data_IF_394025782336
#
_entry.id   IF_394025782336
#
_cell.length_a   1.000
_cell.length_b   1.000
_cell.length_c   1.000
_cell.angle_alpha   90.00
_cell.angle_beta   90.00
_cell.angle_gamma   90.00
#
_symmetry.space_group_name_H-M   'P 1'
#
loop_
_entity.id
_entity.type
_entity.pdbx_description
1 polymer ?
#
# COMPACT_ATOMS: atom_id res chain seq x y z
N UNK A 1 5.33 -15.79 6.40
CA UNK A 1 6.03 -15.48 4.91
C UNK A 1 5.07 -16.84 3.91
N UNK A 2 4.55 -17.78 3.84
CA UNK A 2 3.95 -18.84 3.45
C UNK A 2 2.32 -18.45 3.10
N UNK A 3 1.99 -17.83 4.68
CA UNK A 3 0.31 -17.21 4.84
C UNK A 3 0.05 -16.46 3.93
N UNK A 4 1.06 -14.89 3.89
CA UNK A 4 0.93 -13.82 3.49
C UNK A 4 1.51 -14.50 2.34
N UNK A 5 2.04 -14.87 1.75
CA UNK A 5 2.29 -15.29 0.08
C UNK A 5 0.97 -15.88 -0.50
N UNK A 6 0.47 -16.76 0.02
CA UNK A 6 -0.87 -17.42 0.04
C UNK A 6 -2.09 -16.64 -0.56
N UNK A 7 -2.17 -15.61 0.95
CA UNK A 7 -3.15 -14.19 0.55
C UNK A 7 -2.95 -13.44 -0.68
N UNK A 8 -1.61 -13.12 -0.89
CA UNK A 8 -1.46 -12.05 -1.88
C UNK A 8 -1.80 -12.75 -3.26
N UNK A 9 -1.68 -14.02 -3.12
CA UNK A 9 -1.49 -14.67 -4.33
C UNK A 9 -3.07 -14.81 -4.46
N UNK A 10 -4.15 -15.28 -3.65
CA UNK A 10 -5.68 -14.80 -3.51
C UNK A 10 -6.03 -13.40 -4.16
N UNK A 11 -5.86 -12.82 -3.78
CA UNK A 11 -5.94 -10.98 -4.12
C UNK A 11 -5.48 -10.76 -5.42
N UNK A 12 -4.18 -11.40 -6.24
CA UNK A 12 -4.07 -10.60 -7.30
C UNK A 12 -4.76 -11.39 -8.17
N UNK A 13 -4.80 -12.90 -8.02
CA UNK A 13 -5.80 -13.48 -8.99
C UNK A 13 -7.15 -13.64 -8.81
N UNK A 14 -7.61 -12.74 -8.15
CA UNK A 14 -9.23 -12.73 -7.63
C UNK A 14 -9.98 -12.68 -9.19
N UNK A 15 -11.16 -12.90 -9.26
CA UNK A 15 -12.19 -12.84 -10.82
C UNK A 15 -13.14 -12.06 -9.99
N UNK A 16 -13.37 -11.67 -8.58
CA UNK A 16 -14.43 -11.02 -8.48
C UNK A 16 -13.79 -9.98 -6.88
N UNK A 17 -15.09 -8.98 -6.60
CA UNK A 17 -14.70 -8.08 -5.36
C UNK A 17 -14.45 -9.00 -4.02
N UNK A 18 -15.54 -10.10 -3.93
CA UNK A 18 -15.35 -10.92 -2.38
C UNK A 18 -14.31 -11.68 -2.27
N UNK A 19 -13.51 -12.49 -3.41
CA UNK A 19 -12.16 -13.05 -3.78
C UNK A 19 -11.10 -11.97 -3.38
N UNK A 20 -11.68 -11.38 -4.19
CA UNK A 20 -10.07 -9.86 -3.77
C UNK A 20 -9.96 -9.55 -1.74
N UNK A 21 -11.35 -9.40 -1.56
CA UNK A 21 -11.84 -8.80 -0.24
C UNK A 21 -10.99 -9.66 0.78
N UNK A 22 -11.50 -11.17 0.62
CA UNK A 22 -10.83 -12.01 1.42
C UNK A 22 -8.90 -12.42 1.10
N UNK A 23 -8.62 -12.08 -0.19
CA UNK A 23 -6.98 -11.59 0.23
C UNK A 23 -6.53 -10.83 0.59
N UNK A 24 -7.23 -9.61 0.11
CA UNK A 24 -7.33 -8.09 1.14
C UNK A 24 -7.03 -8.18 2.65
N UNK A 25 -8.21 -8.88 3.09
CA UNK A 25 -7.60 -9.63 4.66
C UNK A 25 -7.01 -10.18 5.49
N UNK A 26 -6.60 -11.43 4.60
CA UNK A 26 -5.67 -12.57 4.26
C UNK A 26 -4.28 -11.58 5.01
N UNK A 27 -3.89 -11.03 3.72
CA UNK A 27 -2.77 -10.23 3.44
C UNK A 27 -2.63 -9.16 4.93
N UNK A 28 -3.82 -8.54 5.51
CA UNK A 28 -3.75 -7.76 6.67
C UNK A 28 -4.02 -8.66 7.87
N UNK A 29 -4.06 -9.99 7.69
CA UNK A 29 -3.62 -10.48 9.40
C UNK A 29 -2.63 -11.29 9.44
N UNK A 30 -2.16 -11.65 8.10
CA UNK A 30 -0.40 -12.35 8.01
C UNK A 30 0.60 -11.18 8.02
N UNK A 31 0.03 -9.70 7.96
CA UNK A 31 1.31 -8.67 8.11
C UNK A 31 1.01 -7.97 9.90
N UNK A 32 -0.13 -8.14 10.16
CA UNK A 32 -0.19 -8.04 12.10
C UNK A 32 0.54 -9.02 12.42
N UNK A 33 0.62 -10.30 12.22
CA UNK A 33 1.58 -11.55 12.79
C UNK A 33 2.98 -11.37 12.31
N UNK A 34 3.18 -10.51 11.30
CA UNK A 34 4.50 -10.58 10.83
C UNK A 34 5.72 -9.58 11.34
N UNK A 35 4.49 -8.36 11.80
CA UNK A 35 5.15 -7.33 12.24
C UNK A 35 5.65 -7.75 13.52
N UNK A 36 4.20 -7.97 14.60
CA UNK A 36 4.37 -8.43 15.78
C UNK A 36 5.55 -9.86 15.97
N UNK A 37 6.32 -10.24 14.93
CA UNK A 37 7.23 -11.73 14.87
C UNK A 37 7.35 -11.36 16.30
N UNK A 38 8.31 -9.89 17.19
CA UNK A 38 8.69 -10.17 18.34
C UNK A 38 7.87 -9.67 19.64
N UNK A 39 7.16 -10.44 19.28
CA UNK A 39 6.08 -10.40 20.68
C UNK A 39 6.26 -10.12 22.11
N UNK A 40 7.54 -10.42 22.57
CA UNK A 40 8.34 -10.27 23.58
C UNK A 40 8.50 -8.50 23.72
N UNK A 41 8.55 -7.95 22.51
CA UNK A 41 8.96 -6.61 22.88
C UNK A 41 7.78 -5.94 22.56
N UNK A 42 7.55 -4.95 23.85
CA UNK A 42 6.51 -3.94 23.75
C UNK A 42 5.92 -2.98 22.40
N UNK A 43 7.23 -2.30 21.94
CA UNK A 43 7.22 -1.94 20.40
C UNK A 43 6.75 -2.70 19.09
N UNK A 44 6.85 -3.62 19.16
CA UNK A 44 6.78 -4.24 18.24
C UNK A 44 4.72 -5.00 18.41
N UNK A 45 4.69 -4.96 19.42
CA UNK A 45 3.49 -5.51 19.97
C UNK A 45 2.32 -4.15 19.66
N UNK A 46 3.01 -2.94 19.64
CA UNK A 46 2.28 -1.54 19.55
C UNK A 46 2.22 -1.48 18.20
N UNK A 47 3.23 -1.79 17.46
CA UNK A 47 2.88 -1.12 15.68
C UNK A 47 2.11 -2.06 15.26
N UNK A 48 2.30 -3.53 15.09
CA UNK A 48 0.89 -4.52 15.08
C UNK A 48 0.03 -4.19 15.42
N UNK A 49 -0.61 -4.13 16.51
CA UNK A 49 -1.35 -3.52 16.41
C UNK A 49 -2.46 -2.11 16.40
N UNK A 50 -1.17 -1.30 15.49
CA UNK A 50 -1.45 0.13 14.85
C UNK A 50 -1.79 -0.18 13.48
N UNK A 51 -1.09 -1.37 12.50
CA UNK A 51 -1.07 -0.95 12.05
C UNK A 51 -1.92 -1.87 11.20
N UNK A 52 -2.83 -3.06 12.21
CA UNK A 52 -4.33 -3.71 12.18
C UNK A 52 -5.10 -2.59 12.06
N UNK A 53 -5.27 -1.46 13.33
CA UNK A 53 -6.54 -1.36 13.38
C UNK A 53 -6.61 0.34 12.46
N UNK A 54 -5.45 0.87 11.65
CA UNK A 54 -5.52 1.75 10.88
C UNK A 54 -5.91 1.05 9.25
N UNK A 55 -5.37 -0.51 9.30
CA UNK A 55 -5.93 -1.05 8.03
C UNK A 55 -7.55 -1.02 8.33
N UNK A 56 -7.50 -1.37 9.48
CA UNK A 56 -9.28 -1.86 9.70
C UNK A 56 -10.18 -0.67 9.09
N UNK A 57 -9.94 0.24 9.13
CA UNK A 57 -10.00 1.59 8.82
C UNK A 57 -10.63 1.88 7.20
N UNK A 58 -9.39 1.72 6.63
CA UNK A 58 -9.31 1.09 5.22
C UNK A 58 -10.47 0.31 4.25
N UNK A 59 -10.16 -0.81 5.66
CA UNK A 59 -10.80 -2.21 4.89
C UNK A 59 -12.47 -2.07 5.11
N UNK A 60 -12.93 -1.37 5.97
CA UNK A 60 -14.42 -0.46 6.04
C UNK A 60 -14.69 -0.42 4.96
N UNK A 61 -14.05 0.98 4.77
CA UNK A 61 -14.77 1.91 3.30
C UNK A 61 -14.69 0.74 2.24
N UNK A 62 -13.66 -0.10 1.97
CA UNK A 62 -13.24 -1.16 0.95
C UNK A 62 -14.58 -1.75 0.84
N UNK A 63 -15.10 -2.54 2.37
CA UNK A 63 -16.15 -3.05 2.20
C UNK A 63 -17.91 -3.28 1.91
N UNK A 64 -17.93 -1.06 2.62
CA UNK A 64 -18.80 -0.63 1.95
C UNK A 64 -19.03 -0.09 0.38
N UNK A 65 -17.71 0.18 0.09
CA UNK A 65 -17.23 0.12 -1.59
C UNK A 65 -18.41 -1.24 -2.40
N UNK A 66 -18.28 -2.66 -2.16
CA UNK A 66 -18.22 -3.73 -2.60
C UNK A 66 -19.95 -3.85 -1.83
N UNK A 67 -20.21 -3.94 -0.53
CA UNK A 67 -21.95 -3.50 -0.38
C UNK A 67 -22.40 -2.81 -1.85
N UNK A 68 -22.31 -1.15 -2.07
CA UNK A 68 -22.94 -0.12 -2.68
C UNK A 68 -23.01 -0.65 -4.42
N UNK A 69 -21.80 -2.00 -4.73
CA UNK A 69 -21.48 -1.67 -5.85
C UNK A 69 -22.85 -3.10 -5.73
N UNK A 70 -22.64 -4.28 -5.35
CA UNK A 70 -23.58 -4.95 -4.70
C UNK A 70 -25.46 -4.77 -5.39
N UNK A 71 -25.70 -3.72 -4.05
CA UNK A 71 -27.23 -3.31 -4.08
C UNK A 71 -27.66 -2.62 -5.17
N UNK A 72 -26.50 -2.22 -6.06
CA UNK A 72 -27.02 -1.20 -7.28
C UNK A 72 -26.56 -2.10 -8.92
N UNK A 73 -25.74 -3.16 -8.46
CA UNK A 73 -25.78 -3.99 -9.94
C UNK A 73 -26.11 -5.34 -9.50
N UNK A 74 -26.38 -6.19 -8.79
CA UNK A 74 -26.43 -7.22 -8.26
C UNK A 74 -25.24 -7.96 -8.17
N UNK A 75 -23.94 -7.84 -9.05
CA UNK A 75 -22.82 -8.68 -9.40
C UNK A 75 -21.53 -8.10 -8.44
N UNK A 76 -20.68 -9.28 -8.33
CA UNK A 76 -19.46 -9.15 -7.78
C UNK A 76 -18.51 -8.89 -8.63
N UNK A 77 -18.64 -9.58 -9.24
CA UNK A 77 -17.90 -10.38 -10.23
C UNK A 77 -17.23 -9.36 -11.33
N UNK A 78 -16.20 -9.25 -12.06
CA UNK A 78 -15.05 -7.84 -12.48
C UNK A 78 -16.02 -7.76 -14.32
N UNK A 79 -16.29 -8.61 -15.05
CA UNK A 79 -16.72 -8.84 -16.37
C UNK A 79 -18.35 -7.79 -16.13
N UNK A 80 -18.93 -8.88 -15.43
CA UNK A 80 -20.35 -8.39 -15.31
C UNK A 80 -20.67 -6.99 -14.53
N UNK A 81 -19.89 -6.43 -13.86
CA UNK A 81 -19.83 -5.27 -13.20
C UNK A 81 -18.90 -4.41 -14.58
N UNK A 82 -18.12 -4.58 -14.77
CA UNK A 82 -17.66 -3.45 -16.12
C UNK A 82 -18.56 -3.43 -16.88
N UNK A 83 -19.72 -4.62 -17.63
CA UNK A 83 -20.68 -4.28 -18.23
C UNK A 83 -21.60 -3.10 -18.37
N UNK A 84 -21.98 -3.50 -16.73
CA UNK A 84 -22.92 -2.50 -15.83
C UNK A 84 -22.16 -0.99 -15.45
N UNK A 85 -21.14 -0.57 -15.86
CA UNK A 85 -20.97 0.96 -15.80
C UNK A 85 -22.03 1.76 -16.12
N UNK A 86 -22.01 1.64 -17.65
CA UNK A 86 -23.08 2.57 -18.38
C UNK A 86 -24.68 2.54 -17.33
N UNK A 87 -24.71 1.43 -16.66
CA UNK A 87 -26.10 1.68 -15.92
C UNK A 87 -26.24 2.70 -15.38
N UNK A 88 -25.08 2.45 -14.42
CA UNK A 88 -24.79 3.40 -13.09
C UNK A 88 -24.40 4.83 -13.64
N UNK A 89 -23.73 5.03 -14.48
CA UNK A 89 -23.98 6.82 -15.07
C UNK A 89 -25.21 7.70 -14.87
N UNK A 90 -24.87 8.63 -13.92
CA UNK A 90 -26.18 9.22 -13.81
C UNK A 90 -27.25 8.97 -12.69
N UNK A 91 -26.58 7.83 -12.24
CA UNK A 91 -27.19 7.25 -10.91
C UNK A 91 -27.04 7.93 -9.90
N UNK A 92 -28.21 8.27 -8.95
CA UNK A 92 -27.74 8.87 -7.56
C UNK A 92 -27.77 7.87 -6.60
N UNK A 93 -26.70 7.84 -5.46
CA UNK A 93 -27.08 7.06 -4.22
C UNK A 93 -26.86 8.10 -2.96
N UNK A 94 -28.06 7.96 -2.40
CA UNK A 94 -28.11 9.02 -0.87
C UNK A 94 -27.12 7.96 -0.01
N UNK A 95 -25.81 9.07 0.25
CA UNK A 95 -25.04 8.49 1.40
C UNK A 95 -24.75 9.17 2.34
N UNK A 96 -24.75 9.59 3.46
CA UNK A 96 -25.01 10.14 4.57
C UNK A 96 -26.03 11.71 4.57
N UNK A 97 -26.86 11.57 3.94
CA UNK A 97 -27.96 12.43 3.78
C UNK A 97 -27.59 13.19 2.55
N UNK A 98 -26.75 12.95 1.65
CA UNK A 98 -26.25 13.22 0.42
C UNK A 98 -26.06 12.70 -1.20
N UNK A 99 -27.30 13.29 -1.35
CA UNK A 99 -27.45 12.73 -2.85
C UNK A 99 -25.49 13.01 -3.78
N UNK A 100 -24.75 11.62 -3.88
CA UNK A 100 -23.76 11.77 -4.31
C UNK A 100 -24.02 10.42 -5.55
N UNK A 101 -23.43 11.16 -6.75
CA UNK A 101 -22.83 10.54 -8.23
C UNK A 101 -22.77 8.91 -7.42
N UNK A 102 -23.33 7.48 -8.19
CA UNK A 102 -23.31 6.68 -7.54
C UNK A 102 -21.37 6.01 -7.58
N UNK A 103 -21.50 6.36 -8.92
CA UNK A 103 -19.67 6.03 -9.41
C UNK A 103 -18.85 6.44 -8.59
N UNK A 104 -19.07 7.41 -8.62
CA UNK A 104 -18.03 8.46 -7.28
C UNK A 104 -17.79 8.34 -6.10
N UNK A 105 -19.01 8.08 -5.86
CA UNK A 105 -19.06 7.36 -3.70
C UNK A 105 -18.64 5.78 -4.10
N UNK A 106 -18.55 4.93 -4.84
CA UNK A 106 -18.24 3.75 -4.87
C UNK A 106 -16.45 3.99 -5.11
N UNK A 107 -16.14 4.59 -6.18
CA UNK A 107 -14.76 4.64 -6.44
C UNK A 107 -13.97 5.11 -5.21
N UNK A 108 -14.83 6.16 -4.72
CA UNK A 108 -14.30 6.56 -3.30
C UNK A 108 -13.77 5.97 -1.87
N UNK A 109 -14.96 5.00 -1.75
CA UNK A 109 -15.23 3.90 -0.41
C UNK A 109 -13.70 2.96 -1.03
N UNK A 110 -13.74 2.39 -2.28
CA UNK A 110 -12.69 1.53 -2.63
C UNK A 110 -11.51 2.00 -2.75
N UNK A 111 -10.91 3.54 -2.70
CA UNK A 111 -9.73 4.39 -2.57
C UNK A 111 -9.68 4.39 -1.33
N UNK A 112 -10.72 4.72 0.07
CA UNK A 112 -9.85 4.50 1.77
C UNK A 112 -9.91 3.07 2.03
N UNK A 113 -10.40 2.17 1.42
CA UNK A 113 -9.47 0.92 1.59
C UNK A 113 -7.92 0.73 0.40
N UNK A 114 -7.77 1.38 -0.41
CA UNK A 114 -6.42 1.56 -0.98
C UNK A 114 -5.42 2.23 -0.35
N UNK A 115 -5.88 3.54 0.60
CA UNK A 115 -5.12 4.22 1.29
C UNK A 115 -4.64 3.59 2.29
N UNK A 116 -5.20 2.62 3.48
CA UNK A 116 -4.91 1.74 4.29
C UNK A 116 -3.93 0.98 4.21
N UNK A 117 -4.18 -0.04 3.01
CA UNK A 117 -2.92 -0.75 2.76
C UNK A 117 -1.58 -0.15 1.71
N UNK A 118 -2.09 1.06 0.96
CA UNK A 118 -1.08 1.49 0.37
C UNK A 118 -0.63 2.75 1.22
N UNK A 119 -0.40 2.88 2.50
CA UNK A 119 -0.16 3.90 3.57
C UNK A 119 -0.14 5.21 2.95
N UNK A 120 -1.25 6.01 2.58
CA UNK A 120 -1.43 7.27 2.33
C UNK A 120 -1.75 8.13 3.12
N UNK A 121 -1.48 9.46 2.85
CA UNK A 121 -2.03 10.60 3.82
C UNK A 121 -2.92 10.20 4.45
N UNK A 122 -3.19 10.59 5.61
CA UNK A 122 -3.90 10.32 6.88
C UNK A 122 -3.68 8.64 7.21
N UNK A 123 -3.70 7.77 6.55
CA UNK A 123 -3.98 6.34 6.75
C UNK A 123 -2.16 5.91 6.72
N UNK A 124 -1.34 6.65 6.82
CA UNK A 124 0.47 6.06 6.39
C UNK A 124 0.94 6.30 7.82
N UNK A 125 0.55 6.26 9.07
CA UNK A 125 1.06 6.35 10.30
C UNK A 125 1.71 4.75 10.66
N UNK A 126 1.01 3.75 10.58
CA UNK A 126 1.39 2.13 10.70
C UNK A 126 2.96 1.95 9.84
N UNK A 127 2.63 2.44 8.72
CA UNK A 127 4.05 1.90 7.83
C UNK A 127 5.35 1.98 8.40
N UNK A 128 5.59 3.13 8.88
CA UNK A 128 7.41 3.23 9.63
C UNK A 128 7.19 2.85 10.61
N UNK A 129 6.03 2.53 11.46
CA UNK A 129 6.86 1.87 12.81
C UNK A 129 6.53 0.17 12.38
N UNK A 130 5.80 -0.21 11.49
CA UNK A 130 5.79 -1.81 11.15
C UNK A 130 7.19 -2.28 10.58
N UNK A 131 8.37 -1.26 11.30
CA UNK A 131 9.64 -1.75 10.73
C UNK A 131 10.48 -2.46 12.40
N UNK A 132 9.50 -2.85 13.10
CA UNK A 132 9.70 -3.43 13.63
C UNK A 132 9.74 -4.68 13.73
N UNK A 133 9.45 -5.32 12.85
CA UNK A 133 9.67 -6.10 12.36
C UNK A 133 11.00 -6.97 11.71
N UNK A 134 10.90 -8.32 11.22
CA UNK A 134 12.18 -8.72 10.82
C UNK A 134 12.28 -7.79 9.50
N UNK A 135 13.90 -7.54 9.25
CA UNK A 135 13.77 -7.17 7.77
C UNK A 135 13.74 -7.76 6.44
N UNK A 136 13.94 -9.14 6.41
CA UNK A 136 13.61 -10.09 5.64
C UNK A 136 11.87 -9.31 4.93
N UNK A 137 10.95 -9.70 6.11
CA UNK A 137 9.37 -9.44 6.16
C UNK A 137 9.27 -7.90 5.90
N UNK A 138 10.02 -7.02 6.35
CA UNK A 138 9.86 -5.87 6.03
C UNK A 138 10.44 -5.40 4.08
N UNK A 139 11.09 -6.25 3.56
CA UNK A 139 11.51 -6.28 2.37
C UNK A 139 10.13 -6.44 1.77
N UNK A 140 9.38 -7.94 2.17
CA UNK A 140 8.56 -8.39 1.21
C UNK A 140 7.16 -7.45 1.23
N UNK A 141 7.06 -7.43 3.08
CA UNK A 141 5.97 -6.77 2.96
C UNK A 141 5.39 -5.08 2.49
N UNK A 142 6.68 -4.76 2.59
CA UNK A 142 6.74 -2.89 2.39
C UNK A 142 7.37 -2.36 1.13
N UNK A 143 8.06 -3.61 0.35
CA UNK A 143 8.43 -3.30 -1.20
C UNK A 143 7.79 -3.73 -2.32
N UNK A 144 7.19 -5.09 -2.17
CA UNK A 144 6.56 -5.73 -3.47
C UNK A 144 5.11 -5.70 -3.16
N UNK A 145 4.17 -5.83 -2.44
CA UNK A 145 3.31 -7.02 -1.84
C UNK A 145 2.04 -5.72 -1.03
N UNK A 146 1.82 -5.93 0.21
CA UNK A 146 0.51 -5.74 0.52
C UNK A 146 0.51 -3.98 0.65
N UNK A 147 1.72 -3.58 0.22
CA UNK A 147 1.70 -1.64 0.36
C UNK A 147 1.17 -1.74 -1.47
N UNK A 148 1.38 -2.07 -2.40
CA UNK A 148 0.98 -2.35 -3.61
C UNK A 148 -0.39 -2.54 -3.96
N UNK A 149 -1.10 -3.18 -2.68
CA UNK A 149 -2.21 -3.91 -3.27
C UNK A 149 -3.46 -2.80 -3.53
N UNK A 150 -3.87 -1.37 -2.56
CA UNK A 150 -4.23 -0.37 -3.17
C UNK A 150 -4.19 -0.10 -4.71
N UNK A 151 -2.43 0.06 -4.63
CA UNK A 151 -2.21 0.31 -6.46
C UNK A 151 -3.23 -0.57 -7.16
N UNK A 152 -2.54 -1.87 -6.87
CA UNK A 152 -2.92 -2.93 -8.22
C UNK A 152 -4.63 -2.96 -8.40
N UNK A 153 -5.44 -2.52 -7.13
CA UNK A 153 -6.87 -2.96 -7.12
C UNK A 153 -7.10 -1.41 -7.92
N UNK A 154 -6.72 0.00 -7.84
CA UNK A 154 -7.32 0.75 -8.45
C UNK A 154 -6.89 0.36 -9.94
N UNK A 155 -5.75 0.20 -10.12
CA UNK A 155 -5.28 -0.45 -11.86
C UNK A 155 -6.47 -1.70 -12.36
N UNK A 156 -6.65 -2.53 -11.61
CA UNK A 156 -8.06 -3.47 -11.92
C UNK A 156 -8.68 -3.19 -12.30
N UNK A 157 -9.70 -2.13 -11.22
CA UNK A 157 -10.62 -1.45 -11.44
C UNK A 157 -11.03 -0.21 -11.96
N UNK A 158 -9.95 0.17 -13.10
CA UNK A 158 -9.67 0.91 -14.01
C UNK A 158 -11.10 1.43 -14.77
N UNK A 159 -11.48 0.70 -15.43
CA UNK A 159 -13.33 1.33 -16.02
C UNK A 159 -13.89 1.53 -15.16
N UNK A 160 -14.10 1.52 -13.84
CA UNK A 160 -15.09 1.90 -12.85
C UNK A 160 -14.44 2.94 -12.40
N UNK A 161 -12.72 3.34 -12.15
CA UNK A 161 -12.33 5.01 -12.16
C UNK A 161 -12.28 5.05 -12.57
N UNK A 162 -12.00 5.12 -14.21
CA UNK A 162 -12.52 6.11 -15.60
C UNK A 162 -13.73 6.66 -15.40
N UNK A 163 -14.92 6.35 -15.27
CA UNK A 163 -16.62 6.81 -15.00
C UNK A 163 -16.66 7.66 -14.06
N UNK A 164 -15.90 7.91 -12.97
CA UNK A 164 -15.54 8.59 -12.06
C UNK A 164 -14.61 9.70 -11.71
N UNK A 165 -14.73 10.89 -12.74
CA UNK A 165 -13.28 11.68 -13.11
C UNK A 165 -13.23 12.58 -11.78
N UNK A 166 -14.29 12.57 -10.70
CA UNK A 166 -13.74 13.04 -9.55
C UNK A 166 -13.37 12.67 -8.58
N UNK A 167 -13.62 11.35 -8.70
CA UNK A 167 -12.76 10.46 -7.78
C UNK A 167 -11.35 10.20 -8.18
N UNK A 168 -11.04 10.05 -9.60
CA UNK A 168 -10.11 10.16 -9.86
C UNK A 168 -8.95 11.29 -9.44
N UNK A 169 -9.42 12.51 -9.12
CA UNK A 169 -9.12 13.98 -8.75
C UNK A 169 -8.31 13.56 -7.25
N UNK A 170 -9.77 12.79 -6.68
CA UNK A 170 -8.87 12.77 -5.86
C UNK A 170 -8.04 11.64 -5.29
N UNK A 171 -7.61 10.93 -6.43
CA UNK A 171 -6.82 9.81 -5.63
C UNK A 171 -5.43 10.44 -6.27
N UNK A 172 -5.44 11.40 -7.10
CA UNK A 172 -4.14 12.45 -7.71
C UNK A 172 -3.99 13.22 -6.59
N UNK A 173 -4.67 13.83 -5.73
CA UNK A 173 -4.60 15.09 -4.74
C UNK A 173 -3.89 14.20 -3.31
N UNK A 174 -4.60 13.25 -3.12
CA UNK A 174 -3.92 12.37 -2.33
C UNK A 174 -2.17 11.69 -2.33
N UNK A 175 -2.87 10.95 -3.65
CA UNK A 175 -1.26 10.43 -4.12
C UNK A 175 -0.14 11.78 -4.06
N UNK A 176 -0.34 12.79 -5.05
CA UNK A 176 0.74 14.24 -4.48
C UNK A 176 1.06 14.92 -3.11
N UNK A 177 0.03 14.71 -2.57
CA UNK A 177 0.18 15.00 -1.17
C UNK A 177 0.86 13.98 -0.34
N UNK A 178 0.73 12.93 -0.22
CA UNK A 178 1.82 11.66 0.48
C UNK A 178 2.98 11.33 -0.21
N UNK A 179 3.47 11.55 -1.77
CA UNK A 179 4.64 11.24 -2.37
C UNK A 179 5.61 12.75 -1.67
N UNK A 180 5.17 14.48 -1.74
CA UNK A 180 5.69 15.40 -1.25
C UNK A 180 5.75 14.85 0.48
N UNK A 181 4.58 14.66 1.28
CA UNK A 181 4.80 14.74 2.78
C UNK A 181 5.89 13.41 3.12
N UNK A 182 5.43 12.23 2.54
CA UNK A 182 6.47 11.55 2.93
C UNK A 182 8.09 11.56 2.82
N UNK A 183 8.15 12.55 1.39
CA UNK A 183 9.52 12.59 1.28
C UNK A 183 10.50 13.76 2.50
N UNK A 184 9.03 14.42 2.78
CA UNK A 184 9.72 15.43 3.79
C UNK A 184 10.14 15.02 4.85
N UNK A 185 9.80 14.31 5.20
CA UNK A 185 9.81 12.94 6.65
C UNK A 185 10.54 12.33 6.77
N UNK A 186 10.57 11.98 5.32
CA UNK A 186 12.31 10.83 4.77
C UNK A 186 13.08 11.27 5.58
N UNK A 187 13.46 12.88 4.87
CA UNK A 187 14.63 13.60 4.69
C UNK A 187 15.16 13.86 6.50
N UNK A 188 14.29 13.52 7.53
CA UNK A 188 14.65 13.50 8.89
C UNK A 188 14.39 12.44 9.23
N UNK A 189 14.34 11.18 8.81
CA UNK A 189 14.45 10.19 10.07
C UNK A 189 16.08 9.79 10.45
N UNK A 190 16.07 9.38 11.17
CA UNK A 190 17.70 8.90 11.56
C UNK A 190 17.81 7.35 11.72
N UNK A 191 16.91 6.67 11.23
CA UNK A 191 16.60 5.21 11.29
C UNK A 191 16.54 4.76 10.32
N UNK A 192 17.48 3.79 9.31
CA UNK A 192 17.92 3.36 8.20
C UNK A 192 16.54 2.95 7.57
N UNK A 193 15.83 1.92 8.20
CA UNK A 193 15.06 1.40 7.67
C UNK A 193 13.44 2.47 7.66
N UNK A 194 13.14 3.04 8.38
CA UNK A 194 12.20 4.40 8.59
C UNK A 194 12.08 5.34 6.90
N UNK A 195 13.70 5.98 7.51
CA UNK A 195 13.99 5.89 5.76
C UNK A 195 13.65 5.74 4.63
N UNK A 196 13.71 4.27 4.11
CA UNK A 196 13.44 2.91 3.70
C UNK A 196 11.79 3.75 3.33
N UNK A 197 11.34 3.43 4.76
CA UNK A 197 9.52 3.22 4.55
C UNK A 197 9.03 4.31 4.36
N UNK A 198 9.47 5.94 4.76
CA UNK A 198 8.75 6.85 4.36
C UNK A 198 8.79 7.19 2.39
N UNK A 199 10.19 7.12 2.37
CA UNK A 199 10.31 6.86 0.73
C UNK A 199 9.61 5.69 0.22
N UNK A 200 9.47 4.66 0.61
CA UNK A 200 8.20 3.83 -0.11
C UNK A 200 7.08 4.68 0.09
N UNK A 201 6.29 4.72 0.95
CA UNK A 201 4.93 6.08 0.87
C UNK A 201 5.29 7.23 -0.26
N UNK A 202 6.13 7.87 -0.13
CA UNK A 202 6.61 8.47 -1.29
C UNK A 202 6.26 8.02 -2.58
N UNK A 203 7.02 6.91 -3.01
CA UNK A 203 6.64 6.29 -4.10
C UNK A 203 5.57 5.71 -4.91
N UNK A 204 4.48 5.39 -3.27
CA UNK A 204 3.18 4.80 -3.65
C UNK A 204 2.65 6.01 -4.00
N UNK A 205 3.11 7.23 -3.57
CA UNK A 205 2.12 8.24 -4.11
C UNK A 205 2.27 8.73 -5.49
N UNK A 206 3.56 8.86 -5.81
CA UNK A 206 3.60 8.28 -6.85
C UNK A 206 2.94 7.88 -8.26
N UNK A 207 2.63 6.44 -7.53
CA UNK A 207 2.18 5.55 -8.32
C UNK A 207 0.30 5.93 -8.59
N UNK A 208 0.31 6.34 -7.20
CA UNK A 208 -1.77 7.16 -7.27
C UNK A 208 -1.41 8.05 -8.35
N UNK A 209 -0.83 9.42 -7.97
CA UNK A 209 -0.57 9.84 -8.99
C UNK A 209 -0.63 10.09 -11.09
N UNK A 210 -0.01 8.98 -10.94
CA UNK A 210 0.07 8.36 -12.27
C UNK A 210 -1.42 7.42 -12.71
N UNK A 211 -1.88 6.69 -12.00
CA UNK A 211 -3.57 6.13 -11.82
C UNK A 211 -4.12 7.21 -12.01
N UNK A 212 -4.90 8.12 -11.06
CA UNK A 212 -5.55 9.41 -10.85
C UNK A 212 -5.55 10.31 -12.05
N UNK A 213 -4.36 10.34 -12.73
CA UNK A 213 -3.96 10.65 -13.94
C UNK A 213 -4.99 9.85 -15.22
N UNK A 214 -4.63 8.95 -15.18
CA UNK A 214 -5.34 7.82 -16.31
C UNK A 214 -4.17 7.21 -16.86
N UNK A 215 -2.85 7.23 -16.55
CA UNK A 215 -1.93 6.59 -16.69
C UNK A 215 -1.30 5.04 -16.11
N UNK A 216 -2.16 4.03 -16.30
CA UNK A 216 -2.34 3.01 -15.27
C UNK A 216 -1.25 2.13 -15.72
N UNK A 217 -0.79 2.12 -17.11
CA UNK A 217 0.42 1.31 -17.69
C UNK A 217 1.79 1.83 -17.03
N UNK A 218 1.45 3.55 -16.85
CA UNK A 218 3.25 4.10 -16.11
C UNK A 218 3.10 3.85 -14.51
N UNK A 219 2.07 3.60 -14.16
CA UNK A 219 1.45 3.27 -12.50
C UNK A 219 2.01 1.94 -12.16
N UNK A 220 1.60 0.69 -13.30
CA UNK A 220 1.76 -0.56 -12.94
C UNK A 220 3.36 -0.94 -13.06
N UNK A 221 3.69 -0.17 -14.63
CA UNK A 221 5.38 -0.71 -14.84
C UNK A 221 6.22 0.23 -13.45
N UNK A 222 6.18 1.12 -12.47
CA UNK A 222 6.39 2.00 -11.77
C UNK A 222 6.43 1.13 -10.55
N UNK A 223 5.21 0.30 -9.91
CA UNK A 223 5.21 -0.79 -9.12
C UNK A 223 6.16 -1.91 -9.18
N UNK A 224 6.20 -2.25 -10.69
CA UNK A 224 6.88 -3.67 -11.26
C UNK A 224 8.51 -3.18 -10.65
N UNK A 225 9.29 -1.98 -10.83
CA UNK A 225 10.43 -1.59 -11.06
C UNK A 225 10.78 -1.12 -9.45
N UNK A 226 9.65 -0.97 -8.70
CA UNK A 226 9.64 -0.37 -7.38
C UNK A 226 9.90 -1.38 -6.53
N UNK A 227 9.08 -2.75 -6.93
CA UNK A 227 9.14 -3.96 -6.08
C UNK A 227 10.51 -4.86 -6.34
N UNK A 228 11.53 -4.62 -6.91
CA UNK A 228 12.73 -4.68 -6.85
C UNK A 228 13.89 -3.77 -6.25
N UNK A 229 13.91 -2.17 -6.96
CA UNK A 229 14.68 -1.68 -5.83
C UNK A 229 14.63 -1.31 -4.57
N UNK A 230 13.50 -1.48 -4.12
CA UNK A 230 13.13 -1.46 -2.60
C UNK A 230 12.90 -3.07 -1.51
N UNK A 231 13.30 -3.86 -2.36
CA UNK A 231 13.84 -4.93 -2.22
C UNK A 231 15.16 -5.28 -1.69
N UNK A 232 15.51 -4.82 -2.81
CA UNK A 232 17.05 -4.68 -3.02
C UNK A 232 17.88 -3.23 -1.56
N UNK A 233 16.82 -2.50 -1.50
CA UNK A 233 17.21 -1.11 -0.13
C UNK A 233 16.86 -1.93 1.18
N UNK A 234 16.23 -2.84 1.55
CA UNK A 234 15.71 -3.08 2.34
C UNK A 234 16.65 -4.29 2.67
N UNK A 235 16.85 -4.95 1.85
CA UNK A 235 18.08 -6.40 2.23
C UNK A 235 18.92 -5.91 2.40
N UNK A 236 19.83 -5.04 1.96
CA UNK A 236 20.87 -4.21 1.88
C UNK A 236 21.24 -3.25 3.38
N UNK A 237 19.91 -2.27 3.30
CA UNK A 237 19.70 -2.34 5.20
C UNK A 237 20.02 -2.77 6.15
N UNK A 238 19.42 -4.59 5.98
CA UNK A 238 19.64 -5.51 6.48
C UNK A 238 20.89 -6.08 6.79
N UNK A 239 21.51 -6.05 5.83
CA UNK A 239 23.14 -6.47 5.46
C UNK A 239 23.96 -5.55 6.15
N UNK A 240 23.85 -4.03 6.23
CA UNK A 240 24.47 -3.09 7.01
C UNK A 240 24.35 -3.02 8.56
N UNK A 241 22.73 -3.36 8.75
CA UNK A 241 22.23 -3.37 10.10
C UNK A 241 23.28 -4.86 11.10
N UNK A 242 23.12 -5.54 10.36
CA UNK A 242 23.82 -7.01 10.75
C UNK A 242 25.07 -6.78 10.76
N UNK A 243 26.14 -6.04 9.96
CA UNK A 243 27.32 -5.89 10.00
C UNK A 243 27.55 -4.81 11.41
N UNK A 244 26.49 -4.22 11.56
CA UNK A 244 26.92 -2.76 12.83
C UNK A 244 26.11 -3.64 13.96
N UNK A 245 26.09 -4.63 14.12
CA UNK A 245 25.77 -5.20 15.54
C UNK A 245 24.73 -4.33 15.94
N UNK A 246 23.23 -4.93 14.51
CA UNK A 246 22.23 -4.04 14.96
C UNK A 246 21.91 -2.60 15.60
N UNK A 247 22.63 -2.06 15.07
CA UNK A 247 22.82 -0.44 14.94
C UNK A 247 21.88 -0.04 13.73
N UNK A 248 20.63 0.92 14.09
CA UNK A 248 19.75 1.16 12.93
C UNK A 248 20.00 2.46 12.89
N UNK A 249 20.53 3.54 13.66
CA UNK A 249 20.82 4.87 13.80
C UNK A 249 21.97 5.25 12.94
N UNK A 250 21.91 5.84 11.66
CA UNK A 250 22.54 6.41 10.49
C UNK A 250 23.32 7.05 11.06
N UNK A 251 23.43 8.06 11.98
CA UNK A 251 24.43 8.52 12.31
C UNK A 251 25.38 8.42 13.13
N UNK A 252 25.38 6.69 13.53
CA UNK A 252 26.11 6.18 14.11
C UNK A 252 27.18 5.30 13.07
N UNK A 253 26.60 5.28 12.11
CA UNK A 253 27.36 4.76 10.61
C UNK A 253 28.08 5.85 10.27
N UNK A 254 29.44 4.23 9.51
CA UNK A 254 30.05 5.38 8.68
C UNK A 254 31.36 4.47 8.56
N UNK A 255 32.21 4.91 7.12
CA UNK A 255 33.27 4.13 6.13
C UNK A 255 33.16 2.90 5.76
N UNK A 256 31.70 2.42 6.07
CA UNK A 256 31.44 1.17 5.72
C UNK A 256 32.17 0.58 4.23
N UNK A 257 31.88 1.41 2.63
CA UNK A 257 32.53 0.83 1.73
C UNK A 257 33.30 -0.16 1.58
N UNK A 258 34.77 0.25 2.65
CA UNK A 258 35.60 -0.71 2.20
C UNK A 258 35.42 -1.81 3.22
N UNK A 259 34.57 -1.86 3.99
CA UNK A 259 34.25 -3.57 4.82
C UNK A 259 33.07 -3.76 4.27
N UNK A 260 32.21 -3.05 3.70
CA UNK A 260 30.51 -4.64 2.87
C UNK A 260 30.86 -3.82 1.35
N UNK A 261 32.07 -3.91 0.63
CA UNK A 261 31.84 -3.41 -0.83
C UNK A 261 30.53 -4.00 -1.42
N UNK A 262 30.29 -5.02 -1.07
CA UNK A 262 29.37 -5.22 -2.07
C UNK A 262 27.98 -5.43 -1.51
N UNK A 263 27.51 -4.72 -0.25
CA UNK A 263 26.51 -4.29 0.02
C UNK A 263 26.43 -2.95 -0.19
N UNK A 264 27.53 -2.24 0.20
CA UNK A 264 27.59 -0.46 -0.86
C UNK A 264 27.24 -0.30 -1.89
N UNK A 265 27.81 -0.96 -2.93
CA UNK A 265 27.40 -1.17 -4.41
C UNK A 265 26.21 -1.25 -4.42
N UNK A 266 25.22 -2.35 -4.10
CA UNK A 266 24.09 -2.88 -4.45
C UNK A 266 23.16 -1.61 -3.60
N UNK A 267 23.12 -1.04 -2.65
CA UNK A 267 22.61 0.21 -2.26
C UNK A 267 23.15 1.31 -3.45
N UNK A 268 23.98 1.36 -3.49
CA UNK A 268 24.03 2.59 -4.90
C UNK A 268 23.68 2.45 -6.01
N UNK A 269 23.13 1.59 -6.31
CA UNK A 269 22.86 0.66 -7.51
C UNK A 269 20.85 1.14 -7.48
N UNK A 270 20.47 0.66 -6.14
CA UNK A 270 19.26 0.70 -5.58
C UNK A 270 18.59 2.00 -5.21
N UNK A 271 19.93 2.99 -5.15
CA UNK A 271 19.33 4.42 -4.70
C UNK A 271 19.05 5.30 -5.98
#
# INVERSE_FOLDING_TARGET
>A
LSLFTFAMLMLVTSDNLVQMFFGWEGVGLASYLLIGFWFDRPSAVAASMKAFIVNRVGDFGFALGIFLIFVLTGTVEFDALFGKIATLQGVKADFLGINWDALTIICLLLFIGAMGKSAQFLLHTWLPDAMEGPTPVSALIHAATMVTAGVFMVARLSPLFEAAPAALTVVVVVGATTAFFAATVGLVQNDIKRVIAYSTCSQLGYMFVALGSGAYGAGIFHLFTHAFFKALLFLGAGAVIHAMHHEQDIRRMGGLAGKIPFTTTMMAIGT
#
